data_IF_498120464346
#
_entry.id   IF_498120464346
#
_cell.length_a   1.000
_cell.length_b   1.000
_cell.length_c   1.000
_cell.angle_alpha   90.00
_cell.angle_beta   90.00
_cell.angle_gamma   90.00
#
_symmetry.space_group_name_H-M   'P 1'
#
loop_
_entity.id
_entity.type
_entity.pdbx_description
1 polymer ?
#
# COMPACT_ATOMS: atom_id res chain seq x y z
N UNK A 1 -11.64 12.47 -17.92
CA UNK A 1 -12.75 12.40 -18.00
C UNK A 1 -12.48 10.73 -17.33
N UNK A 2 -12.33 10.15 -16.47
CA UNK A 2 -12.14 8.73 -15.96
C UNK A 2 -12.62 7.75 -16.62
N UNK A 3 -11.96 6.52 -17.57
CA UNK A 3 -13.39 5.75 -18.03
C UNK A 3 -12.57 4.25 -17.86
N UNK A 4 -12.53 3.27 -16.82
CA UNK A 4 -12.20 1.93 -16.95
C UNK A 4 -10.79 2.02 -16.12
N UNK A 5 -10.96 2.98 -15.19
CA UNK A 5 -9.28 2.91 -14.75
C UNK A 5 -8.15 4.20 -15.44
N UNK A 6 -9.04 4.40 -16.34
CA UNK A 6 -8.12 5.41 -17.58
C UNK A 6 -8.77 6.61 -17.41
N UNK A 7 -7.38 7.62 -17.62
CA UNK A 7 -7.79 9.01 -17.61
C UNK A 7 -7.76 9.39 -18.95
N UNK A 8 -8.88 10.32 -19.17
CA UNK A 8 -8.28 11.18 -20.64
C UNK A 8 -8.79 12.33 -20.63
N UNK A 9 -7.49 13.01 -21.32
CA UNK A 9 -7.71 14.66 -21.58
C UNK A 9 -8.44 14.93 -23.05
N UNK A 10 -9.84 15.37 -23.08
CA UNK A 10 -11.00 16.20 -24.23
C UNK A 10 -10.75 17.50 -24.17
N UNK A 11 -10.48 17.73 -25.74
CA UNK A 11 -11.25 19.22 -25.98
C UNK A 11 -11.39 18.68 -27.10
N UNK A 12 -12.80 19.64 -27.50
CA UNK A 12 -14.08 19.77 -28.27
C UNK A 12 -13.43 21.15 -28.92
N UNK A 13 -13.55 20.94 -30.07
CA UNK A 13 -13.38 22.38 -31.30
C UNK A 13 -13.70 22.33 -32.43
N UNK A 14 -14.95 23.41 -31.64
CA UNK A 14 -15.84 23.68 -33.13
C UNK A 14 -15.50 24.54 -34.09
N UNK A 15 -15.89 23.77 -35.23
CA UNK A 15 -16.07 24.56 -36.47
C UNK A 15 -17.43 25.35 -37.29
N UNK A 16 -17.15 26.58 -36.87
CA UNK A 16 -18.90 27.20 -37.22
C UNK A 16 -19.04 27.10 -38.58
N UNK A 17 -17.66 27.28 -39.56
CA UNK A 17 -18.09 27.46 -41.09
C UNK A 17 -18.97 26.56 -41.61
N UNK A 18 -18.18 25.32 -40.79
CA UNK A 18 -19.06 24.07 -41.76
C UNK A 18 -19.75 23.02 -40.51
N UNK A 19 -20.20 23.85 -39.30
CA UNK A 19 -21.44 22.90 -38.95
C UNK A 19 -20.67 21.89 -38.30
N UNK A 20 -19.87 21.33 -37.66
CA UNK A 20 -19.12 20.20 -37.12
C UNK A 20 -18.26 21.21 -35.92
N UNK A 21 -18.02 19.78 -35.12
CA UNK A 21 -16.70 19.93 -34.28
C UNK A 21 -15.71 18.50 -33.94
N UNK A 22 -14.47 19.30 -34.08
CA UNK A 22 -13.21 18.39 -33.98
C UNK A 22 -13.24 17.95 -32.23
N UNK A 23 -13.04 16.55 -32.28
CA UNK A 23 -12.72 16.13 -30.74
C UNK A 23 -11.75 15.69 -30.82
N UNK A 24 -10.42 15.97 -29.86
CA UNK A 24 -9.22 15.48 -29.85
C UNK A 24 -9.38 14.73 -28.10
N UNK A 25 -8.70 13.44 -28.02
CA UNK A 25 -8.49 13.08 -27.11
C UNK A 25 -7.15 12.59 -26.56
N UNK A 26 -6.40 12.82 -25.38
CA UNK A 26 -4.92 12.18 -25.25
C UNK A 26 -5.48 11.40 -23.80
N UNK A 27 -4.62 10.34 -23.78
CA UNK A 27 -4.20 9.66 -22.97
C UNK A 27 -3.73 10.24 -21.92
N UNK A 28 -3.95 10.51 -20.50
CA UNK A 28 -3.27 11.16 -19.55
C UNK A 28 -3.27 10.43 -18.52
N UNK A 29 -3.49 9.37 -18.37
CA UNK A 29 -3.04 8.29 -17.00
C UNK A 29 -1.92 8.43 -16.44
N UNK A 30 -1.09 8.22 -16.86
CA UNK A 30 0.44 8.08 -16.55
C UNK A 30 0.81 9.24 -15.58
N UNK A 31 0.50 10.64 -16.43
CA UNK A 31 0.63 12.09 -15.83
C UNK A 31 -0.55 12.01 -14.64
N UNK A 32 -1.63 11.73 -14.78
CA UNK A 32 -2.67 11.72 -13.39
C UNK A 32 -2.08 10.89 -12.06
N UNK A 33 -1.72 9.78 -12.38
CA UNK A 33 -1.12 8.48 -11.60
C UNK A 33 0.21 9.14 -11.03
N UNK A 34 1.11 9.93 -11.54
CA UNK A 34 2.17 10.93 -11.16
C UNK A 34 1.65 11.96 -10.07
N UNK A 35 0.47 12.80 -10.54
CA UNK A 35 0.46 14.05 -9.92
C UNK A 35 -0.30 13.58 -8.67
N UNK A 36 -1.08 12.38 -8.29
CA UNK A 36 -2.01 11.32 -7.47
C UNK A 36 -1.26 11.29 -6.28
N UNK A 37 0.19 10.44 -7.49
CA UNK A 37 1.47 10.24 -6.22
C UNK A 37 1.92 11.12 -5.65
N UNK A 38 2.12 12.25 -6.28
CA UNK A 38 2.95 13.83 -5.71
C UNK A 38 1.56 14.40 -4.31
N UNK A 39 0.38 14.05 -4.67
CA UNK A 39 -0.37 14.83 -3.89
C UNK A 39 -0.39 13.88 -2.70
N UNK A 40 -0.36 12.88 -2.61
CA UNK A 40 -0.68 11.79 -1.57
C UNK A 40 0.29 11.80 -0.80
N UNK A 41 1.99 11.96 -1.59
CA UNK A 41 3.05 12.15 -0.34
C UNK A 41 2.84 13.47 0.24
N UNK A 42 2.41 14.48 -0.66
CA UNK A 42 2.38 15.99 0.26
C UNK A 42 1.60 16.04 1.19
N UNK A 43 0.19 15.25 1.13
CA UNK A 43 -0.52 14.91 2.26
C UNK A 43 -0.39 14.71 3.60
N UNK A 44 0.76 12.82 3.83
CA UNK A 44 1.38 12.72 4.50
C UNK A 44 2.65 13.39 5.49
N UNK A 45 3.77 14.45 4.31
CA UNK A 45 4.36 15.07 5.15
C UNK A 45 3.72 16.75 5.59
N UNK A 46 2.94 17.07 4.85
CA UNK A 46 1.41 18.18 5.29
C UNK A 46 1.28 17.52 6.90
N UNK A 47 0.55 16.44 7.46
CA UNK A 47 0.06 15.93 8.63
C UNK A 47 1.02 15.69 9.34
N UNK A 48 2.72 15.11 9.13
CA UNK A 48 3.56 15.27 9.81
C UNK A 48 4.18 16.73 10.06
N UNK A 49 3.75 17.56 9.70
CA UNK A 49 4.83 19.04 9.75
C UNK A 49 3.50 19.64 10.87
N UNK A 50 2.25 19.00 10.10
CA UNK A 50 0.75 19.98 11.27
C UNK A 50 1.21 19.10 12.58
N UNK A 51 1.59 17.99 13.11
CA UNK A 51 1.94 17.16 14.10
C UNK A 51 0.20 16.62 14.76
N UNK A 52 -0.27 16.38 13.41
CA UNK A 52 -1.23 15.46 13.63
C UNK A 52 -0.81 14.06 14.61
N UNK A 53 -1.63 13.60 15.35
CA UNK A 53 -1.59 11.89 16.11
C UNK A 53 -1.16 11.13 15.33
N UNK A 54 0.08 10.29 15.68
CA UNK A 54 1.02 9.28 15.43
C UNK A 54 0.21 8.48 14.18
N UNK A 55 -1.03 7.59 14.97
CA UNK A 55 -1.76 6.64 14.51
C UNK A 55 -2.38 7.11 13.23
N UNK A 56 -3.14 8.46 12.83
CA UNK A 56 -3.44 9.10 12.13
C UNK A 56 -2.54 9.14 10.66
N UNK A 57 -1.38 9.56 11.07
CA UNK A 57 -0.40 9.40 9.82
C UNK A 57 -0.08 7.88 9.43
N UNK A 58 0.15 7.06 10.33
CA UNK A 58 -0.03 5.22 9.73
C UNK A 58 -0.46 4.86 8.85
N UNK A 59 -1.88 5.24 9.37
CA UNK A 59 -2.85 4.74 8.67
C UNK A 59 -3.10 5.38 7.50
N UNK A 60 -2.92 6.78 7.13
CA UNK A 60 -2.72 7.25 6.13
C UNK A 60 -1.74 6.88 4.96
N UNK A 61 -0.64 6.63 5.67
CA UNK A 61 0.33 5.81 4.86
C UNK A 61 0.19 4.55 4.34
N UNK A 62 -0.51 3.47 5.35
CA UNK A 62 -1.03 2.23 4.79
C UNK A 62 -2.00 2.75 4.13
N UNK A 63 -3.05 3.37 3.64
CA UNK A 63 -4.28 3.63 2.60
C UNK A 63 -4.18 4.22 1.73
N UNK A 64 -3.02 5.08 1.63
CA UNK A 64 -2.23 5.52 0.18
C UNK A 64 -1.00 4.30 -0.33
N UNK A 65 -1.05 3.89 0.31
CA UNK A 65 0.04 2.65 -0.67
C UNK A 65 -1.16 2.05 -1.63
N UNK A 66 -2.04 1.45 -0.38
CA UNK A 66 -3.11 0.23 -1.10
C UNK A 66 -3.51 0.57 -2.34
N UNK A 67 -3.95 2.16 -2.22
CA UNK A 67 -4.59 2.86 -3.49
C UNK A 67 -4.15 2.66 -4.59
N UNK A 68 -2.35 2.42 -4.82
CA UNK A 68 -2.30 2.14 -6.46
C UNK A 68 -1.77 0.71 -6.38
N UNK A 69 -2.17 0.04 -6.00
CA UNK A 69 -2.15 -1.77 -6.32
C UNK A 69 -3.55 -2.23 -5.61
N UNK A 70 -4.49 -2.47 -6.27
CA UNK A 70 -5.39 -3.38 -6.68
C UNK A 70 -5.03 -5.06 -5.84
N UNK A 71 -5.60 -5.11 -4.75
CA UNK A 71 -5.45 -6.44 -3.97
C UNK A 71 -4.19 -6.11 -2.93
N UNK A 72 -3.35 -4.94 -3.02
CA UNK A 72 -2.39 -4.91 -1.80
C UNK A 72 -3.14 -4.29 -0.93
N UNK A 73 -2.51 -5.24 0.39
CA UNK A 73 -2.87 -4.93 1.58
C UNK A 73 -1.62 -4.59 2.50
N UNK A 74 -1.29 -3.42 3.03
CA UNK A 74 -0.24 -2.79 4.04
C UNK A 74 -0.65 -2.76 5.38
N UNK A 75 0.75 -2.94 6.29
CA UNK A 75 1.00 -2.94 7.80
C UNK A 75 1.94 -2.60 7.86
N UNK A 76 1.98 -1.77 8.94
CA UNK A 76 3.03 -0.92 9.70
C UNK A 76 3.43 -1.60 11.09
N UNK A 77 4.54 -2.81 11.27
CA UNK A 77 5.25 -2.56 12.58
C UNK A 77 6.28 -2.29 13.32
N UNK A 78 5.92 -1.60 14.38
CA UNK A 78 6.89 -0.90 15.08
C UNK A 78 7.89 -1.38 15.97
N UNK A 79 8.93 -1.37 16.27
CA UNK A 79 9.98 -2.21 17.24
C UNK A 79 9.64 -1.54 17.99
N UNK A 80 9.45 -2.67 19.27
CA UNK A 80 9.46 -1.96 20.63
C UNK A 80 10.28 -0.91 21.27
N UNK A 81 10.23 -0.36 22.74
CA UNK A 81 11.47 0.11 23.33
C UNK A 81 12.23 -1.15 23.36
N UNK A 82 12.34 -2.21 23.79
CA UNK A 82 13.22 -3.34 24.16
C UNK A 82 13.69 -3.73 23.31
N UNK A 83 13.43 -3.42 22.29
CA UNK A 83 14.05 -3.87 20.54
C UNK A 83 14.08 -5.65 20.55
N UNK A 84 13.00 -5.90 21.22
CA UNK A 84 12.75 -7.28 21.34
C UNK A 84 11.72 -7.83 20.03
N UNK A 85 10.81 -7.31 20.37
CA UNK A 85 9.22 -7.14 19.38
C UNK A 85 8.64 -6.35 18.37
N UNK A 86 8.25 -6.54 17.59
CA UNK A 86 7.67 -5.87 16.33
C UNK A 86 6.31 -6.19 16.86
N UNK A 87 5.54 -4.75 17.44
CA UNK A 87 4.66 -4.32 17.71
C UNK A 87 3.37 -3.97 16.28
N UNK A 88 2.37 -4.69 16.57
CA UNK A 88 0.76 -3.75 15.75
C UNK A 88 1.75 -2.05 15.37
N UNK A 89 1.95 -1.23 14.50
CA UNK A 89 1.76 0.17 14.59
C UNK A 89 0.82 0.12 13.76
N UNK A 90 0.22 0.13 12.27
CA UNK A 90 -0.66 0.06 11.38
C UNK A 90 -1.43 -0.94 10.46
N UNK A 91 -2.26 -1.35 10.45
CA UNK A 91 -3.42 -1.72 9.49
C UNK A 91 -4.56 -1.86 8.65
N UNK A 92 -5.13 -0.84 8.80
CA UNK A 92 -6.74 -0.49 8.96
C UNK A 92 -7.24 -1.72 7.53
N UNK A 93 -6.54 -1.68 6.39
CA UNK A 93 -7.64 -2.64 5.66
C UNK A 93 -7.11 -4.13 5.83
N UNK A 94 -6.10 -4.73 6.62
CA UNK A 94 -6.09 -6.03 7.48
C UNK A 94 -7.36 -6.53 8.18
N UNK A 95 -7.11 -7.91 8.32
CA UNK A 95 -8.63 -8.37 8.96
C UNK A 95 -7.98 -8.09 10.68
N UNK A 96 -8.68 -8.29 11.40
CA UNK A 96 -8.53 -7.39 12.68
C UNK A 96 -8.06 -9.44 13.77
N UNK A 97 -8.66 -10.32 12.79
CA UNK A 97 -8.69 -11.98 13.19
C UNK A 97 -6.95 -12.05 12.81
N UNK A 98 -6.48 -11.60 11.84
CA UNK A 98 -4.84 -11.66 11.21
C UNK A 98 -4.17 -10.63 12.28
N UNK A 99 -4.56 -9.51 11.99
CA UNK A 99 -3.44 -8.93 13.03
C UNK A 99 -3.35 -9.18 14.54
N UNK A 100 -4.18 -9.38 15.42
CA UNK A 100 -4.11 -10.23 16.17
C UNK A 100 -3.14 -11.49 16.74
N UNK A 101 -3.15 -12.09 16.04
CA UNK A 101 -2.27 -13.34 15.48
C UNK A 101 -0.92 -13.07 15.43
N UNK A 102 -0.56 -11.67 14.54
CA UNK A 102 0.72 -11.15 14.57
C UNK A 102 0.78 -10.32 14.96
N UNK A 103 0.32 -10.15 16.14
CA UNK A 103 0.76 -8.99 17.05
C UNK A 103 1.69 -8.86 17.87
N UNK A 104 2.28 -9.43 18.04
CA UNK A 104 3.72 -10.32 18.70
C UNK A 104 4.99 -10.52 17.90
N UNK A 105 5.63 -10.54 17.43
CA UNK A 105 6.81 -10.85 16.31
C UNK A 105 8.14 -10.53 16.45
N UNK A 106 8.47 -11.56 17.03
CA UNK A 106 9.85 -11.89 17.84
C UNK A 106 11.19 -12.00 16.17
N UNK A 107 11.67 -10.83 15.69
CA UNK A 107 12.84 -10.92 14.55
C UNK A 107 13.53 -12.26 14.51
N UNK A 108 13.50 -12.78 13.41
CA UNK A 108 14.95 -13.80 13.20
C UNK A 108 14.59 -14.35 12.02
N UNK A 109 15.81 -15.01 11.59
CA UNK A 109 16.24 -15.16 9.91
C UNK A 109 14.97 -16.30 9.71
N UNK A 110 13.56 -16.63 10.20
CA UNK A 110 12.63 -17.32 9.29
C UNK A 110 11.29 -17.45 10.25
N UNK A 111 11.10 -15.89 10.27
CA UNK A 111 9.72 -15.21 11.07
C UNK A 111 8.94 -14.38 10.13
N UNK A 112 8.58 -15.14 8.63
CA UNK A 112 7.90 -14.53 8.08
C UNK A 112 8.27 -13.38 6.85
N UNK A 113 7.60 -12.50 6.35
CA UNK A 113 8.40 -11.22 5.82
C UNK A 113 8.96 -10.27 7.01
N UNK A 114 8.51 -9.99 7.48
CA UNK A 114 8.43 -8.73 8.34
C UNK A 114 9.21 -8.94 9.00
N UNK A 115 9.65 -10.42 9.99
CA UNK A 115 10.16 -9.99 11.52
C UNK A 115 11.55 -10.81 10.61
N UNK A 116 11.71 -11.44 9.56
CA UNK A 116 12.87 -11.69 9.31
C UNK A 116 13.26 -10.57 8.17
N UNK A 117 12.94 -9.23 7.88
CA UNK A 117 13.31 -8.07 7.03
C UNK A 117 13.83 -7.68 8.49
N UNK A 118 13.30 -7.56 9.78
CA UNK A 118 13.73 -6.63 9.85
C UNK A 118 14.88 -7.10 10.92
N UNK A 119 15.14 -8.72 11.18
CA UNK A 119 16.40 -9.37 11.47
C UNK A 119 17.22 -8.74 10.43
N UNK A 120 17.73 -9.31 9.29
CA UNK A 120 18.53 -9.07 8.52
C UNK A 120 18.67 -7.66 7.86
N UNK A 121 17.93 -6.97 8.21
CA UNK A 121 18.15 -5.29 7.93
C UNK A 121 18.05 -5.18 6.12
N UNK A 122 17.31 -5.40 5.64
CA UNK A 122 17.23 -5.94 4.02
C UNK A 122 15.41 -5.78 3.97
N UNK A 123 15.49 -5.59 2.41
CA UNK A 123 14.16 -6.14 1.95
C UNK A 123 13.91 -7.52 1.43
N UNK A 124 12.76 -7.71 2.08
CA UNK A 124 12.00 -9.26 2.15
C UNK A 124 10.96 -9.49 1.01
N UNK A 125 11.04 -10.20 0.23
CA UNK A 125 10.02 -10.31 -0.64
C UNK A 125 9.45 -11.70 -0.91
N UNK A 126 8.61 -12.14 -0.71
CA UNK A 126 7.84 -13.70 -0.81
C UNK A 126 6.80 -13.61 -1.58
N UNK A 127 6.72 -14.39 -3.04
CA UNK A 127 6.61 -13.93 -4.03
C UNK A 127 4.71 -15.54 -3.87
N UNK A 128 5.62 -16.42 -3.28
CA UNK A 128 4.60 -17.48 -2.48
C UNK A 128 4.89 -17.96 -1.58
N UNK A 129 3.78 -17.35 -0.59
CA UNK A 129 3.98 -17.92 0.95
C UNK A 129 3.58 -19.54 0.99
N UNK A 130 2.67 -20.06 0.32
CA UNK A 130 2.87 -21.17 0.48
C UNK A 130 3.69 -22.23 -0.01
N UNK A 131 5.02 -21.77 -0.40
CA UNK A 131 5.98 -22.67 -0.19
C UNK A 131 7.06 -21.77 0.02
N UNK A 132 7.19 -20.61 0.29
CA UNK A 132 8.82 -19.83 0.78
C UNK A 132 9.13 -20.70 2.15
N UNK A 133 10.39 -20.89 2.74
CA UNK A 133 10.61 -21.16 3.96
C UNK A 133 10.55 -19.93 4.71
N UNK A 134 10.02 -19.27 4.95
CA UNK A 134 10.21 -18.14 5.93
C UNK A 134 9.07 -18.05 6.32
N UNK A 135 7.55 -18.83 5.92
CA UNK A 135 6.30 -18.95 6.30
C UNK A 135 6.43 -20.06 6.99
N UNK A 136 6.91 -21.45 7.26
CA UNK A 136 6.79 -22.69 7.67
C UNK A 136 5.82 -22.44 8.36
N UNK A 137 6.26 -21.36 9.55
CA UNK A 137 6.09 -22.00 11.05
C UNK A 137 4.49 -21.01 11.11
N UNK A 138 4.02 -19.99 10.04
CA UNK A 138 3.54 -19.04 9.73
C UNK A 138 1.82 -19.18 8.45
N UNK A 139 2.61 -19.92 7.39
CA UNK A 139 1.96 -20.00 6.55
C UNK A 139 0.14 -19.88 6.52
N UNK A 140 -0.45 -20.99 7.36
CA UNK A 140 -1.94 -21.50 7.72
C UNK A 140 -2.51 -20.25 8.36
N UNK A 141 -1.56 -19.01 8.75
CA UNK A 141 -2.56 -18.09 8.99
C UNK A 141 -2.66 -17.04 8.27
N UNK A 142 -1.74 -16.42 7.37
CA UNK A 142 -1.47 -15.91 6.30
C UNK A 142 -2.57 -16.42 5.58
N UNK A 143 -2.71 -18.16 5.04
CA UNK A 143 -3.74 -18.63 4.06
C UNK A 143 -4.92 -18.73 4.43
N UNK A 144 -5.55 -18.40 5.93
CA UNK A 144 -6.64 -18.71 6.05
C UNK A 144 -7.25 -17.04 6.00
N UNK A 145 -6.89 -15.84 5.66
CA UNK A 145 -6.75 -14.92 5.39
C UNK A 145 -6.84 -14.50 4.03
N UNK A 146 -6.70 -15.41 2.61
CA UNK A 146 -6.23 -15.67 1.53
C UNK A 146 -4.88 -14.83 1.26
N UNK A 147 -3.92 -14.31 1.74
CA UNK A 147 -2.64 -13.92 1.73
C UNK A 147 -1.93 -14.89 0.61
N UNK A 148 -1.78 -14.42 -0.46
CA UNK A 148 -0.54 -15.47 -0.59
C UNK A 148 0.91 -14.57 -1.30
N UNK A 149 1.18 -13.72 -0.93
CA UNK A 149 2.49 -13.12 -1.08
C UNK A 149 2.42 -11.91 -0.15
N UNK A 150 3.86 -11.86 0.57
CA UNK A 150 4.00 -10.76 1.24
C UNK A 150 5.04 -10.21 1.54
#
# INVERSE_FOLDING_TARGET
MEFSGRFFSITFSPVDEHNYVNVYGFDITERKLAENYLLDHNIILGDLVAGKPFQEVLDSLCEKMEKYSEGLLSSILILDKSKKFLQHGSAPSLPAGYVRKMSQVVPGPKVGSCGTAAFLKRTIVVENISLDPLWEDYKEIALEYGHKAC
#
